data_IF_506739421586
#
_entry.id   IF_506739421586
#
_cell.length_a   1.000
_cell.length_b   1.000
_cell.length_c   1.000
_cell.angle_alpha   90.00
_cell.angle_beta   90.00
_cell.angle_gamma   90.00
#
_symmetry.space_group_name_H-M   'P 1'
#
loop_
_entity.id
_entity.type
_entity.pdbx_description
1 polymer ?
#
# COMPACT_ATOMS: atom_id res chain seq x y z
N UNK A 1 -38.48 -24.44 13.17
CA UNK A 1 -37.31 -24.03 12.46
C UNK A 1 -36.67 -22.62 12.59
N UNK A 2 -35.78 -22.45 13.85
CA UNK A 2 -35.16 -20.87 13.35
C UNK A 2 -34.00 -21.41 12.86
N UNK A 3 -33.47 -20.48 11.52
CA UNK A 3 -32.48 -21.24 10.96
C UNK A 3 -31.59 -19.63 11.07
N UNK A 4 -30.59 -19.97 11.91
CA UNK A 4 -29.69 -18.64 12.59
C UNK A 4 -28.82 -18.51 11.14
N UNK A 5 -28.78 -17.30 10.39
CA UNK A 5 -28.17 -16.96 9.27
C UNK A 5 -26.98 -16.05 9.78
N UNK A 6 -26.06 -17.00 10.38
CA UNK A 6 -24.59 -16.15 10.61
C UNK A 6 -23.85 -16.17 9.34
N UNK A 7 -24.08 -14.92 8.26
CA UNK A 7 -22.89 -14.76 7.68
C UNK A 7 -21.90 -14.59 7.78
N UNK A 8 -20.65 -14.88 8.18
CA UNK A 8 -19.32 -13.47 8.31
C UNK A 8 -19.31 -12.39 7.58
N UNK A 9 -19.51 -11.44 8.07
CA UNK A 9 -19.24 -9.78 8.00
C UNK A 9 -17.67 -9.90 7.68
N UNK A 10 -16.82 -10.26 8.41
CA UNK A 10 -15.45 -10.62 7.70
C UNK A 10 -14.72 -10.17 6.71
N UNK A 11 -15.34 -10.36 5.69
CA UNK A 11 -14.37 -9.93 4.35
C UNK A 11 -14.99 -8.44 4.28
N UNK A 12 -16.16 -7.54 4.61
CA UNK A 12 -16.39 -6.34 4.29
C UNK A 12 -15.68 -5.25 5.28
N UNK A 13 -14.97 -5.85 6.62
CA UNK A 13 -14.51 -4.20 8.12
C UNK A 13 -12.71 -4.97 7.43
N UNK A 14 -12.19 -5.42 7.09
CA UNK A 14 -11.10 -5.43 6.26
C UNK A 14 -10.54 -4.81 5.32
N UNK A 15 -11.81 -4.43 4.44
CA UNK A 15 -11.65 -3.28 3.52
C UNK A 15 -11.98 -2.01 3.71
N UNK A 16 -12.51 -1.90 5.01
CA UNK A 16 -12.97 -0.56 5.26
C UNK A 16 -11.16 -0.24 6.03
N UNK A 17 -10.53 -0.43 6.94
CA UNK A 17 -9.50 -0.27 7.41
C UNK A 17 -8.62 0.20 6.40
N UNK A 18 -8.36 -0.57 4.84
CA UNK A 18 -7.15 -0.12 4.13
C UNK A 18 -7.33 0.99 3.06
N UNK A 19 -8.59 1.11 3.23
CA UNK A 19 -9.08 2.67 3.01
C UNK A 19 -8.78 4.09 3.57
N UNK A 20 -8.14 3.80 4.58
CA UNK A 20 -8.21 4.69 5.57
C UNK A 20 -6.23 5.03 5.71
N UNK A 21 -5.98 4.02 5.02
CA UNK A 21 -3.93 4.43 5.00
C UNK A 21 -3.75 5.04 3.92
N UNK A 22 -4.47 4.99 2.67
CA UNK A 22 -4.22 5.34 1.90
C UNK A 22 -4.92 6.92 0.96
N UNK A 23 -5.80 7.18 2.08
CA UNK A 23 -6.01 8.61 2.57
C UNK A 23 -4.94 10.00 2.40
N UNK A 24 -3.46 8.92 3.49
CA UNK A 24 -2.66 10.24 3.81
C UNK A 24 -1.75 9.57 2.77
N UNK A 25 -1.34 8.71 1.78
CA UNK A 25 -0.71 8.82 0.83
C UNK A 25 -0.87 9.80 -0.26
N UNK A 26 0.08 11.36 -0.75
CA UNK A 26 -0.04 11.44 -1.22
C UNK A 26 0.68 11.34 -2.93
N UNK A 27 0.23 11.79 -3.96
CA UNK A 27 1.56 12.01 -5.41
C UNK A 27 2.54 13.05 -4.94
N UNK A 28 3.38 12.67 -5.10
CA UNK A 28 4.62 13.43 -5.18
C UNK A 28 5.38 13.44 -3.54
N UNK A 29 4.31 12.19 -2.71
CA UNK A 29 5.27 12.14 -1.35
C UNK A 29 6.06 11.29 -1.35
N UNK A 30 7.45 11.38 -0.57
CA UNK A 30 8.25 10.40 -0.24
C UNK A 30 7.99 9.75 0.85
N UNK A 31 8.42 7.87 0.66
CA UNK A 31 7.58 6.80 1.54
C UNK A 31 9.06 6.53 2.32
N UNK A 32 9.30 5.76 2.79
CA UNK A 32 10.40 4.81 3.48
C UNK A 32 10.11 3.03 3.20
N UNK A 33 10.52 2.72 2.26
CA UNK A 33 10.36 1.55 1.81
C UNK A 33 11.03 1.09 3.37
N UNK A 34 10.37 -0.30 3.43
CA UNK A 34 10.30 -1.27 4.81
C UNK A 34 11.17 -2.35 4.09
N UNK A 35 11.35 -2.54 2.90
CA UNK A 35 12.40 -3.81 2.34
C UNK A 35 12.76 -3.16 0.92
N UNK A 36 14.22 -3.08 1.30
CA UNK A 36 14.65 -2.25 -0.28
C UNK A 36 15.09 -3.50 -1.46
N UNK A 37 14.40 -3.12 -2.21
CA UNK A 37 14.73 -3.75 -3.61
C UNK A 37 16.22 -4.50 -4.09
N UNK A 38 17.14 -3.69 -3.41
CA UNK A 38 18.48 -4.23 -3.23
C UNK A 38 18.94 -3.58 -2.68
N UNK A 39 20.62 -3.90 -2.25
CA UNK A 39 21.62 -3.56 -1.49
C UNK A 39 22.44 -1.91 -1.23
N UNK A 40 21.68 -1.65 -2.54
CA UNK A 40 22.47 -0.54 -2.74
C UNK A 40 21.54 0.75 -3.50
N UNK A 41 19.70 0.19 -2.84
CA UNK A 41 18.83 1.35 -3.44
C UNK A 41 18.63 1.98 -2.06
N UNK A 42 18.00 3.29 -2.32
CA UNK A 42 17.84 3.84 -1.34
C UNK A 42 16.84 3.15 -0.56
N UNK A 43 16.41 3.50 0.51
CA UNK A 43 15.17 3.17 1.35
C UNK A 43 14.08 4.32 0.97
N UNK A 44 14.01 4.93 0.52
CA UNK A 44 13.27 6.30 0.02
C UNK A 44 12.56 5.70 -1.42
N UNK A 45 11.51 6.14 -1.37
CA UNK A 45 10.64 5.86 -2.57
C UNK A 45 9.88 7.40 -3.02
N UNK A 46 9.91 7.63 -4.19
CA UNK A 46 8.49 9.05 -4.47
C UNK A 46 7.17 8.32 -5.08
N UNK A 47 6.25 8.20 -4.24
CA UNK A 47 4.78 7.62 -4.70
C UNK A 47 4.37 8.61 -6.07
N UNK A 48 4.31 7.87 -7.12
CA UNK A 48 4.09 9.08 -8.41
C UNK A 48 2.27 8.65 -8.85
N UNK A 49 1.92 7.75 -8.94
CA UNK A 49 0.49 7.60 -8.83
C UNK A 49 -0.07 5.87 -8.16
N UNK A 50 -1.71 6.18 -7.82
CA UNK A 50 -1.95 4.87 -7.49
C UNK A 50 -2.20 4.02 -8.81
N UNK A 51 -1.84 2.71 -8.90
CA UNK A 51 -2.30 2.04 -9.81
C UNK A 51 -3.69 0.90 -9.21
N UNK A 52 -3.86 0.73 -8.40
CA UNK A 52 -4.60 -0.20 -7.62
C UNK A 52 -5.00 0.37 -6.05
N UNK A 53 -5.58 -0.65 -5.58
CA UNK A 53 -6.24 -0.08 -3.70
C UNK A 53 -5.06 -0.19 -3.27
N UNK A 54 -4.46 -1.20 -3.39
CA UNK A 54 -3.04 -2.01 -2.79
C UNK A 54 -2.02 -0.79 -3.08
N UNK A 55 -1.83 -0.87 -4.48
CA UNK A 55 -0.56 -0.63 -4.96
C UNK A 55 -0.55 0.53 -5.90
N UNK A 56 0.87 1.06 -5.66
CA UNK A 56 1.57 2.43 -5.93
C UNK A 56 2.73 2.38 -7.01
N UNK A 57 2.48 3.20 -7.79
CA UNK A 57 4.33 2.81 -8.82
C UNK A 57 4.73 4.35 -8.28
N UNK A 58 6.12 3.91 -7.67
CA UNK A 58 6.53 4.88 -7.35
C UNK A 58 8.20 5.02 -7.82
N UNK A 59 8.91 5.88 -7.37
CA UNK A 59 10.40 5.93 -8.18
C UNK A 59 11.39 5.85 -7.01
N UNK A 60 12.22 5.38 -7.44
CA UNK A 60 13.03 4.65 -6.54
C UNK A 60 14.64 5.34 -6.78
N UNK A 61 15.21 6.06 -6.23
CA UNK A 61 16.69 6.67 -6.81
C UNK A 61 17.65 5.64 -6.81
N UNK A 62 18.45 5.22 -7.51
CA UNK A 62 18.86 4.16 -7.81
C UNK A 62 18.46 3.00 -8.32
N UNK A 63 17.05 3.03 -8.56
CA UNK A 63 16.33 1.41 -8.97
C UNK A 63 15.48 1.76 -10.05
N UNK A 64 14.43 3.32 -10.10
CA UNK A 64 13.50 3.64 -11.09
C UNK A 64 12.55 3.57 -10.70
N UNK A 65 11.79 3.01 -11.62
CA UNK A 65 10.18 3.19 -11.22
C UNK A 65 9.86 1.30 -10.86
N UNK A 66 9.57 1.17 -10.00
CA UNK A 66 8.90 0.24 -8.86
C UNK A 66 6.98 0.40 -8.67
N UNK A 67 6.56 -0.78 -8.74
CA UNK A 67 5.03 -1.09 -8.16
C UNK A 67 5.19 -1.44 -6.82
N UNK A 68 5.22 -0.78 -5.82
CA UNK A 68 5.08 -0.87 -4.19
C UNK A 68 3.96 -1.23 -3.79
N UNK A 69 3.64 -2.05 -2.90
CA UNK A 69 2.27 -2.47 -2.32
C UNK A 69 2.33 -1.29 -0.97
N UNK A 70 1.25 -1.31 -0.54
CA UNK A 70 1.12 -0.13 0.42
C UNK A 70 1.57 -0.80 1.81
N UNK A 71 1.61 -2.14 1.96
CA UNK A 71 2.80 -3.09 2.78
C UNK A 71 4.21 -2.85 3.00
N UNK A 72 4.80 -2.27 1.91
CA UNK A 72 6.16 -2.50 1.73
C UNK A 72 6.73 -1.50 1.96
N UNK A 73 6.14 -0.44 2.38
CA UNK A 73 6.34 1.46 2.87
C UNK A 73 5.58 1.47 3.66
N UNK A 74 6.23 2.93 4.64
CA UNK A 74 5.78 3.90 5.53
C UNK A 74 6.06 5.20 5.22
N UNK A 75 5.18 5.48 5.40
CA UNK A 75 5.00 7.34 6.03
C UNK A 75 5.41 7.68 6.80
#
# INVERSE_FOLDING_TARGET
>A
MKLDSHRPDVAVQARRRNLQGLQQLRVSGWVKLLELPNPWSFDEALLLCPVSKDEWLAWIPDHGEAVLNIRQFSY
#
